data_IF_741727019345
#
_entry.id   IF_741727019345
#
_cell.length_a   1.000
_cell.length_b   1.000
_cell.length_c   1.000
_cell.angle_alpha   90.00
_cell.angle_beta   90.00
_cell.angle_gamma   90.00
#
_symmetry.space_group_name_H-M   'P 1'
#
loop_
_entity.id
_entity.type
_entity.pdbx_description
1 polymer ?
#
# COMPACT_ATOMS: atom_id res chain seq x y z
N UNK A 1 -20.69 5.46 -12.68
CA UNK A 1 -19.80 4.71 -11.48
C UNK A 1 -18.30 4.60 -11.56
N UNK A 2 -17.70 4.42 -13.04
CA UNK A 2 -16.35 3.98 -12.87
C UNK A 2 -15.60 5.54 -12.03
N UNK A 3 -16.02 6.31 -12.44
CA UNK A 3 -15.70 7.97 -12.13
C UNK A 3 -15.47 7.88 -10.06
N UNK A 4 -16.20 6.92 -9.55
CA UNK A 4 -16.22 7.37 -8.34
C UNK A 4 -15.37 6.10 -7.81
N UNK A 5 -15.22 5.29 -8.24
CA UNK A 5 -14.38 3.91 -7.81
C UNK A 5 -12.76 4.74 -8.72
N UNK A 6 -12.66 5.37 -9.36
CA UNK A 6 -11.43 6.29 -9.33
C UNK A 6 -11.05 7.44 -8.39
N UNK A 7 -12.35 7.56 -8.33
CA UNK A 7 -12.08 8.89 -6.82
C UNK A 7 -11.67 8.06 -5.63
N UNK A 8 -12.71 7.00 -5.32
CA UNK A 8 -11.92 6.27 -4.00
C UNK A 8 -10.69 5.59 -3.77
N UNK A 9 -10.08 4.96 -5.21
CA UNK A 9 -8.60 4.75 -5.77
C UNK A 9 -7.53 5.52 -5.07
N UNK A 10 -7.65 6.94 -5.67
CA UNK A 10 -7.17 8.18 -5.42
C UNK A 10 -6.97 8.57 -4.39
N UNK A 11 -8.31 8.47 -3.30
CA UNK A 11 -8.36 8.50 -1.76
C UNK A 11 -7.34 7.66 -1.17
N UNK A 12 -7.51 6.63 -1.24
CA UNK A 12 -7.28 5.59 -0.49
C UNK A 12 -5.23 5.44 -0.57
N UNK A 13 -4.81 5.90 -2.04
CA UNK A 13 -3.55 6.42 -2.15
C UNK A 13 -2.97 7.45 -1.50
N UNK A 14 -3.47 8.89 -1.30
CA UNK A 14 -3.56 9.34 -0.97
C UNK A 14 -3.50 9.26 0.65
N UNK A 15 -4.32 8.39 1.49
CA UNK A 15 -4.46 8.29 2.54
C UNK A 15 -2.98 7.41 3.45
N UNK A 16 -2.62 6.42 2.14
CA UNK A 16 -1.39 5.19 2.47
C UNK A 16 -0.36 6.00 2.24
N UNK A 17 -0.02 7.33 1.32
CA UNK A 17 0.92 8.03 1.57
C UNK A 17 0.94 8.85 2.29
N UNK A 18 0.24 9.92 2.92
CA UNK A 18 0.15 10.62 4.86
C UNK A 18 0.17 9.58 5.69
N UNK A 19 0.11 8.67 5.72
CA UNK A 19 -0.02 7.58 6.95
C UNK A 19 1.57 7.00 7.22
N UNK A 20 2.34 7.02 6.13
CA UNK A 20 3.45 6.52 5.55
C UNK A 20 4.56 7.55 5.89
N UNK A 21 3.75 8.91 5.90
CA UNK A 21 4.66 10.25 6.36
C UNK A 21 4.51 10.18 7.92
N UNK A 22 3.69 10.34 8.10
CA UNK A 22 2.84 10.19 10.06
C UNK A 22 4.19 9.27 10.75
N UNK A 23 4.21 7.80 9.95
CA UNK A 23 5.09 7.22 10.84
C UNK A 23 6.54 7.62 10.97
N UNK A 24 6.75 8.56 10.24
CA UNK A 24 8.13 9.46 10.10
C UNK A 24 8.29 10.39 11.11
N UNK A 25 7.30 10.38 11.82
CA UNK A 25 7.36 11.75 12.73
C UNK A 25 7.07 11.57 14.08
N UNK A 26 7.54 12.04 15.20
CA UNK A 26 7.33 11.71 16.98
C UNK A 26 5.57 11.41 17.02
N UNK A 27 5.20 9.62 17.48
CA UNK A 27 4.54 9.74 17.48
C UNK A 27 4.35 8.57 18.76
N UNK A 28 3.26 8.38 20.01
CA UNK A 28 3.30 7.73 20.91
C UNK A 28 2.69 6.27 20.51
N UNK A 29 3.12 5.45 20.84
CA UNK A 29 2.62 3.72 20.77
C UNK A 29 1.49 3.67 20.60
N UNK A 30 0.13 4.72 21.00
CA UNK A 30 -0.98 4.07 20.97
C UNK A 30 -1.18 4.95 19.49
N UNK A 31 -0.86 5.98 18.79
CA UNK A 31 -0.92 6.24 17.85
C UNK A 31 -0.28 5.81 16.72
N UNK A 32 0.58 5.21 16.65
CA UNK A 32 1.96 4.33 16.02
C UNK A 32 0.79 2.80 15.44
N UNK A 33 0.55 2.28 16.71
CA UNK A 33 -0.57 1.38 16.58
C UNK A 33 -2.09 1.50 15.73
N UNK A 34 -2.21 2.37 16.00
CA UNK A 34 -3.47 3.26 15.24
C UNK A 34 -3.54 3.51 13.66
N UNK A 35 -2.59 4.25 13.81
CA UNK A 35 -1.82 4.32 11.88
C UNK A 35 -1.92 3.26 11.14
N UNK A 36 -0.60 2.28 11.90
CA UNK A 36 -0.27 0.79 11.63
C UNK A 36 -1.78 -0.14 10.91
N UNK A 37 -2.75 -0.03 11.84
CA UNK A 37 -3.87 -0.41 11.91
C UNK A 37 -4.30 0.16 10.23
N UNK A 38 -4.83 1.32 10.67
CA UNK A 38 -5.29 2.16 9.65
C UNK A 38 -4.64 2.15 8.62
N UNK A 39 -2.99 1.79 8.13
CA UNK A 39 -2.79 1.19 7.00
C UNK A 39 -2.95 -0.15 6.68
N UNK A 40 -3.24 -0.84 7.53
CA UNK A 40 -3.99 -2.35 6.76
C UNK A 40 -4.89 -1.82 6.29
N UNK A 41 -6.24 -0.89 6.86
CA UNK A 41 -7.31 -1.45 6.02
C UNK A 41 -7.76 -0.49 5.13
N UNK A 42 -6.87 0.19 5.05
CA UNK A 42 -6.34 1.15 3.59
C UNK A 42 -5.86 0.37 2.28
N UNK A 43 -5.10 -0.66 2.29
CA UNK A 43 -4.51 -1.30 1.23
C UNK A 43 -5.22 -2.60 0.97
N UNK A 44 -6.01 -2.55 2.43
CA UNK A 44 -7.16 -4.05 1.51
C UNK A 44 -8.38 -3.48 0.94
N UNK A 45 -8.61 -2.21 1.65
CA UNK A 45 -9.99 -1.31 0.55
C UNK A 45 -9.22 -1.12 -0.42
N UNK A 46 -8.01 -0.82 -1.27
CA UNK A 46 -7.47 -0.36 -2.33
C UNK A 46 -7.49 -1.72 -3.41
N UNK A 47 -7.01 -2.90 -2.51
CA UNK A 47 -6.83 -4.22 -3.19
C UNK A 47 -8.34 -4.79 -3.46
N UNK A 48 -8.96 -4.98 -2.88
CA UNK A 48 -10.34 -4.93 -2.75
C UNK A 48 -11.35 -4.00 -4.16
N UNK A 49 -10.74 -2.90 -4.42
CA UNK A 49 -11.12 -1.97 -5.17
C UNK A 49 -10.68 -2.52 -6.30
N UNK A 50 -9.48 -2.53 -6.16
CA UNK A 50 -8.21 -3.42 -7.79
C UNK A 50 -9.16 -4.59 -8.31
N UNK A 51 -9.37 -5.47 -7.41
CA UNK A 51 -9.84 -6.80 -7.67
C UNK A 51 -11.82 -6.39 -8.82
N UNK A 52 -11.71 -5.74 -7.97
CA UNK A 52 -13.40 -5.18 -8.58
C UNK A 52 -13.49 -4.28 -9.58
N UNK A 53 -12.78 -3.68 -10.01
CA UNK A 53 -12.41 -2.33 -10.73
C UNK A 53 -11.70 -3.02 -11.95
N UNK A 54 -10.80 -4.28 -11.94
CA UNK A 54 -9.63 -4.32 -12.96
C UNK A 54 -9.39 -6.12 -12.64
N UNK A 55 -10.01 -6.22 -14.00
CA UNK A 55 -9.82 -7.74 -14.44
C UNK A 55 -8.23 -8.19 -14.16
N UNK A 56 -7.87 -9.31 -13.43
CA UNK A 56 -6.52 -9.59 -13.08
C UNK A 56 -5.46 -9.34 -13.82
N UNK A 57 -5.74 -9.57 -14.97
CA UNK A 57 -4.49 -9.75 -16.23
C UNK A 57 -3.91 -8.35 -15.94
N UNK A 58 -4.42 -7.32 -15.27
CA UNK A 58 -3.37 -5.60 -15.32
C UNK A 58 -2.48 -6.13 -13.93
N UNK A 59 -2.38 -6.91 -12.93
CA UNK A 59 -1.78 -6.42 -12.05
C UNK A 59 -0.32 -6.87 -12.24
N UNK A 60 0.24 -6.10 -12.04
CA UNK A 60 1.49 -5.62 -12.41
C UNK A 60 2.00 -6.45 -10.79
N UNK A 61 3.23 -7.41 -11.70
CA UNK A 61 3.74 -8.61 -10.54
C UNK A 61 4.87 -7.44 -9.55
N UNK A 62 4.51 -7.21 -8.49
CA UNK A 62 4.85 -6.64 -7.07
C UNK A 62 6.37 -8.19 -6.99
N UNK A 63 6.93 -7.72 -7.83
CA UNK A 63 8.40 -8.15 -7.60
C UNK A 63 8.93 -7.84 -6.35
N UNK A 64 9.07 -8.91 -4.93
CA UNK A 64 10.16 -8.10 -4.08
C UNK A 64 11.21 -8.53 -4.83
N UNK A 65 12.18 -7.22 -5.32
CA UNK A 65 13.89 -7.43 -5.32
C UNK A 65 14.34 -7.88 -4.32
N UNK A 66 14.60 -9.61 -4.46
CA UNK A 66 15.50 -10.30 -3.66
C UNK A 66 16.34 -9.98 -3.91
N UNK A 67 17.26 -8.92 -3.18
CA UNK A 67 18.50 -8.89 -2.13
C UNK A 67 19.87 -9.42 -3.35
N UNK A 68 20.53 -9.01 -3.54
CA UNK A 68 21.95 -9.56 -3.88
C UNK A 68 22.60 -9.88 -2.97
N UNK A 69 23.05 -10.96 -2.55
CA UNK A 69 24.24 -11.77 -2.11
C UNK A 69 24.75 -13.04 -2.38
N UNK A 70 25.46 -13.51 -3.15
CA UNK A 70 26.58 -13.93 -2.65
C UNK A 70 27.36 -15.08 -3.90
N UNK A 71 28.95 -14.31 -3.74
CA UNK A 71 29.61 -15.52 -4.53
C UNK A 71 30.27 -15.41 -5.83
N UNK A 72 31.44 -14.32 -5.82
CA UNK A 72 32.94 -14.63 -5.56
C UNK A 72 33.24 -15.81 -6.52
N UNK A 73 34.47 -15.59 -7.03
CA UNK A 73 35.58 -16.07 -7.64
C UNK A 73 35.59 -17.77 -6.63
N UNK A 74 36.10 -18.55 -8.02
CA UNK A 74 37.42 -19.10 -8.59
C UNK A 74 37.08 -20.04 -9.59
#
# INVERSE_FOLDING_TARGET
MLDQDFARIRAHRNNLSRYRRLLKTELSDIERQFIERRLAEEQTALEALAADAFPAAFTVPNTPSAIATTGAER
#
